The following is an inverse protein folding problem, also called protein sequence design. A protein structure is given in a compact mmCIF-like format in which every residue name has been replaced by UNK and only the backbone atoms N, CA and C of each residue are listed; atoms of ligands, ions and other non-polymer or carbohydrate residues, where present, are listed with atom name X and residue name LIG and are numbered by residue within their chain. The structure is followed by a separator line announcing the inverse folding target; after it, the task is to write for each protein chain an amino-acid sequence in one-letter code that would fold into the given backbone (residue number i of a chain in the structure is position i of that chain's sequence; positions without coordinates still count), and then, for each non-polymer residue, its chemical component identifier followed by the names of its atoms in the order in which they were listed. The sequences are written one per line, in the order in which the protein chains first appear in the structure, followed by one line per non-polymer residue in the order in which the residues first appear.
data_IF_321919328099
#
_entry.id   IF_321919328099
#
_cell.length_a   1.000
_cell.length_b   1.000
_cell.length_c   1.000
_cell.angle_alpha   90.00
_cell.angle_beta   90.00
_cell.angle_gamma   90.00
#
_symmetry.space_group_name_H-M   'P 1'
#
loop_
_entity.id
_entity.type
_entity.pdbx_description
1 polymer ?
#
# COMPACT_ATOMS: atom_id res chain seq x y z
N UNK A 1 38.20 17.35 -28.02
CA UNK A 1 37.30 16.45 -27.17
C UNK A 1 35.81 15.75 -28.27
N UNK A 2 35.84 14.15 -27.74
CA UNK A 2 35.06 13.53 -28.89
C UNK A 2 33.93 14.16 -27.78
N UNK A 3 32.44 14.34 -28.95
CA UNK A 3 31.21 14.99 -28.29
C UNK A 3 30.23 13.29 -28.50
N UNK A 4 29.00 13.89 -28.06
CA UNK A 4 28.02 12.62 -27.91
C UNK A 4 27.52 12.56 -29.54
N UNK A 5 27.56 13.00 -30.26
CA UNK A 5 26.97 12.96 -31.47
C UNK A 5 28.44 12.32 -32.90
N UNK A 6 29.44 12.37 -32.05
CA UNK A 6 31.18 11.78 -32.58
C UNK A 6 30.94 10.67 -32.64
N UNK A 7 30.04 9.74 -31.62
CA UNK A 7 30.30 8.01 -31.32
C UNK A 7 29.14 7.31 -32.10
N UNK A 8 29.89 6.23 -32.44
CA UNK A 8 29.12 4.84 -32.65
C UNK A 8 27.67 5.24 -32.68
N UNK A 9 26.93 4.78 -33.40
CA UNK A 9 25.03 4.97 -33.23
C UNK A 9 24.86 3.74 -31.99
N UNK A 10 25.56 2.80 -32.05
CA UNK A 10 25.05 1.63 -30.91
C UNK A 10 25.31 2.15 -29.22
N UNK A 11 26.68 2.76 -29.51
CA UNK A 11 27.05 3.53 -28.04
C UNK A 11 25.72 4.90 -27.66
N UNK A 12 25.90 5.61 -28.67
CA UNK A 12 24.68 7.08 -28.37
C UNK A 12 23.45 5.99 -27.80
N UNK A 13 23.03 5.19 -28.67
CA UNK A 13 21.67 4.41 -28.23
C UNK A 13 21.25 4.30 -27.06
N UNK A 14 22.84 3.49 -26.68
CA UNK A 14 22.87 2.78 -25.62
C UNK A 14 22.68 3.71 -24.17
N UNK A 15 23.79 5.35 -24.69
CA UNK A 15 23.97 6.44 -23.48
C UNK A 15 22.44 7.07 -23.43
N UNK A 16 21.60 7.75 -24.50
CA UNK A 16 20.15 8.08 -24.47
C UNK A 16 19.51 6.81 -24.11
N UNK A 17 19.48 5.19 -24.10
CA UNK A 17 18.17 4.77 -23.46
C UNK A 17 18.47 4.77 -21.59
N UNK A 18 19.86 5.11 -20.94
CA UNK A 18 20.66 5.16 -19.90
C UNK A 18 19.49 6.55 -19.23
N UNK A 19 20.13 7.14 -19.94
CA UNK A 19 19.19 8.97 -19.73
C UNK A 19 17.85 8.76 -19.64
N UNK A 20 17.36 7.88 -20.52
CA UNK A 20 15.87 7.93 -20.63
C UNK A 20 15.02 7.30 -19.95
N UNK A 21 15.99 6.21 -19.40
CA UNK A 21 15.20 4.98 -17.94
C UNK A 21 15.77 6.01 -17.10
N UNK A 22 15.82 6.94 -16.78
CA UNK A 22 16.18 8.25 -15.48
C UNK A 22 14.83 8.72 -15.24
N UNK A 23 14.32 8.37 -16.21
CA UNK A 23 12.63 9.22 -16.69
C UNK A 23 11.72 7.98 -16.18
N UNK A 24 11.29 7.54 -14.69
CA UNK A 24 11.05 6.50 -14.05
C UNK A 24 8.95 6.55 -14.84
N UNK A 25 8.73 7.57 -15.09
CA UNK A 25 7.63 7.19 -15.09
C UNK A 25 6.49 8.29 -16.08
N UNK A 26 5.84 7.65 -17.21
CA UNK A 26 5.15 8.31 -18.02
C UNK A 26 3.14 9.04 -17.20
N UNK A 27 3.59 10.39 -17.27
CA UNK A 27 2.07 10.44 -16.73
C UNK A 27 0.95 11.34 -17.54
N UNK A 28 -0.14 10.52 -17.48
CA UNK A 28 -1.46 10.51 -18.34
C UNK A 28 -0.98 10.33 -19.85
N UNK A 29 -0.84 11.60 -20.94
CA UNK A 29 -0.49 11.37 -22.30
C UNK A 29 0.49 12.50 -22.24
N UNK A 30 1.64 12.87 -21.06
CA UNK A 30 2.21 13.39 -21.23
C UNK A 30 3.65 12.93 -21.32
N UNK A 31 4.65 13.14 -22.79
CA UNK A 31 5.63 13.12 -22.53
C UNK A 31 6.96 13.45 -21.59
N UNK A 32 8.13 13.18 -20.50
CA UNK A 32 8.60 13.76 -20.10
C UNK A 32 9.20 15.09 -20.89
N UNK A 33 9.85 16.19 -19.82
CA UNK A 33 10.39 17.38 -20.12
C UNK A 33 11.67 16.79 -21.29
N UNK A 34 12.24 16.10 -20.80
CA UNK A 34 13.79 15.32 -20.68
C UNK A 34 13.92 15.01 -22.25
N UNK A 35 12.77 14.00 -22.51
CA UNK A 35 12.52 13.24 -23.90
C UNK A 35 12.26 14.40 -24.75
N UNK A 36 11.07 15.10 -24.66
CA UNK A 36 10.56 16.64 -25.55
C UNK A 36 12.16 17.14 -25.95
N UNK A 37 13.08 17.74 -24.73
CA UNK A 37 14.25 18.44 -25.03
C UNK A 37 15.10 17.76 -26.03
N UNK A 38 15.24 16.19 -25.52
CA UNK A 38 16.38 15.44 -26.70
C UNK A 38 15.76 15.47 -28.08
N UNK A 39 14.81 15.64 -28.00
CA UNK A 39 13.90 15.38 -29.69
C UNK A 39 14.60 16.90 -30.31
N UNK A 40 14.53 17.98 -29.62
CA UNK A 40 14.39 19.18 -30.00
C UNK A 40 16.23 19.67 -30.60
N UNK A 41 17.37 19.10 -29.34
CA UNK A 41 18.54 19.18 -29.73
C UNK A 41 18.85 19.20 -31.24
N UNK A 42 19.34 18.04 -31.91
CA UNK A 42 19.92 17.03 -32.03
C UNK A 42 19.18 16.44 -33.42
N UNK A 43 19.65 16.73 -34.26
CA UNK A 43 18.87 15.41 -35.60
C UNK A 43 19.45 14.24 -35.47
N UNK A 44 20.91 14.26 -35.36
CA UNK A 44 21.68 12.60 -35.10
C UNK A 44 20.92 12.32 -33.43
N UNK A 45 20.69 12.87 -32.53
CA UNK A 45 19.95 11.97 -31.48
C UNK A 45 18.43 11.72 -31.65
N UNK A 46 18.05 12.54 -32.30
CA UNK A 46 16.23 12.50 -32.99
C UNK A 46 16.36 11.20 -33.35
N UNK A 47 17.52 10.92 -34.52
CA UNK A 47 17.17 9.42 -35.32
C UNK A 47 17.69 8.34 -34.60
N UNK A 48 18.49 8.39 -33.70
CA UNK A 48 18.34 7.01 -32.25
C UNK A 48 16.86 7.32 -31.42
N UNK A 49 15.95 7.79 -31.29
CA UNK A 49 15.50 7.92 -30.24
C UNK A 49 14.60 6.89 -30.66
N UNK A 50 13.77 6.81 -32.24
CA UNK A 50 12.96 5.55 -31.96
C UNK A 50 13.21 4.26 -31.82
N UNK A 51 14.41 3.97 -31.49
CA UNK A 51 14.95 2.69 -31.17
C UNK A 51 15.07 2.72 -29.49
N UNK A 52 15.41 4.04 -28.76
CA UNK A 52 15.49 4.06 -27.27
C UNK A 52 14.69 3.84 -26.78
N UNK A 53 13.28 5.10 -27.55
CA UNK A 53 12.26 4.96 -27.07
C UNK A 53 11.03 3.35 -26.94
N UNK A 54 11.47 2.90 -28.36
CA UNK A 54 11.40 1.46 -28.51
C UNK A 54 11.52 0.47 -26.99
N UNK A 55 13.24 0.83 -26.79
CA UNK A 55 13.17 -0.19 -25.17
C UNK A 55 12.92 0.44 -24.09
N UNK A 56 12.16 1.48 -24.06
CA UNK A 56 11.80 2.35 -22.94
C UNK A 56 10.53 1.81 -21.67
N UNK A 57 10.47 1.04 -21.03
CA UNK A 57 9.23 0.50 -20.13
C UNK A 57 9.00 1.60 -18.68
N UNK A 58 8.45 2.49 -18.84
CA UNK A 58 7.95 3.60 -17.57
C UNK A 58 6.79 2.54 -17.20
N UNK A 59 6.67 3.09 -15.83
CA UNK A 59 5.41 3.09 -14.94
C UNK A 59 4.73 3.79 -15.59
N UNK A 60 3.51 3.29 -15.69
CA UNK A 60 2.46 4.71 -16.41
C UNK A 60 1.51 4.65 -15.17
N UNK A 61 1.50 6.16 -15.10
CA UNK A 61 0.88 6.84 -13.73
C UNK A 61 -0.27 7.70 -14.98
N UNK A 62 -1.23 6.89 -14.59
CA UNK A 62 -2.84 7.65 -14.56
C UNK A 62 -3.42 8.16 -13.63
N UNK A 63 -3.52 9.25 -14.13
CA UNK A 63 -4.55 10.32 -13.02
C UNK A 63 -5.78 10.32 -13.58
N UNK A 64 -6.58 10.00 -15.07
CA UNK A 64 -8.11 9.87 -14.97
C UNK A 64 -7.73 8.86 -16.00
N UNK A 65 -9.49 8.23 -15.92
CA UNK A 65 -9.74 7.43 -16.62
C UNK A 65 -9.50 7.64 -17.95
N UNK A 66 -9.90 9.22 -18.34
CA UNK A 66 -9.63 9.40 -20.07
C UNK A 66 -8.07 9.02 -20.55
N UNK A 67 -7.57 9.09 -19.09
CA UNK A 67 -5.79 8.52 -19.96
C UNK A 67 -5.45 7.14 -20.66
N UNK A 68 -5.90 6.30 -20.41
CA UNK A 68 -6.50 5.22 -21.10
C UNK A 68 -6.87 5.18 -22.34
N UNK A 69 -7.70 6.26 -23.23
CA UNK A 69 -7.53 6.05 -24.33
C UNK A 69 -6.77 7.32 -24.46
N UNK A 70 -6.33 8.18 -24.37
CA UNK A 70 -5.74 9.31 -24.68
C UNK A 70 -4.45 8.38 -24.90
N UNK A 71 -3.75 7.84 -25.60
CA UNK A 71 -2.01 7.50 -25.29
C UNK A 71 -1.45 8.50 -26.21
N UNK A 72 -0.18 8.88 -25.39
CA UNK A 72 0.94 9.87 -26.07
C UNK A 72 1.03 9.14 -27.56
N UNK A 73 0.65 10.28 -28.37
CA UNK A 73 1.11 9.67 -29.74
C UNK A 73 2.56 10.31 -30.26
N UNK A 74 3.65 10.51 -30.24
CA UNK A 74 4.75 10.95 -30.81
C UNK A 74 5.30 10.48 -32.22
N UNK A 75 5.27 10.87 -33.29
CA UNK A 75 6.18 10.65 -34.40
C UNK A 75 7.70 11.53 -35.04
N UNK A 76 8.21 10.48 -35.06
CA UNK A 76 9.57 11.15 -34.80
C UNK A 76 10.43 10.33 -36.50
N UNK A 77 10.64 11.39 -37.36
CA UNK A 77 10.53 11.57 -38.79
C UNK A 77 9.71 10.73 -39.70
N UNK A 78 8.55 10.53 -39.14
CA UNK A 78 7.67 9.70 -39.86
C UNK A 78 7.24 8.50 -39.09
N UNK A 79 8.52 8.35 -38.06
CA UNK A 79 8.36 6.83 -37.72
C UNK A 79 7.51 7.07 -36.38
N UNK A 80 6.10 6.37 -35.98
CA UNK A 80 5.68 6.45 -35.05
C UNK A 80 5.88 5.60 -33.86
N UNK A 81 6.77 6.50 -32.50
CA UNK A 81 7.22 6.37 -31.42
C UNK A 81 5.66 6.06 -30.72
N UNK A 82 6.00 4.49 -29.99
CA UNK A 82 5.11 3.89 -29.71
C UNK A 82 3.89 4.06 -30.01
N UNK A 83 2.88 2.55 -29.74
CA UNK A 83 1.56 2.96 -28.94
C UNK A 83 2.13 2.14 -27.49
N UNK A 84 2.06 3.34 -27.05
CA UNK A 84 2.29 2.29 -25.49
C UNK A 84 0.73 1.43 -25.24
N UNK A 85 -0.51 1.79 -25.69
CA UNK A 85 -1.63 1.18 -25.80
C UNK A 85 -1.02 -0.32 -26.03
N UNK A 86 -0.21 -0.67 -26.98
CA UNK A 86 -0.19 -2.28 -27.33
C UNK A 86 1.20 -2.79 -26.59
N UNK A 87 2.52 -2.01 -25.76
CA UNK A 87 3.64 -2.42 -24.86
C UNK A 87 3.06 -2.66 -23.94
N UNK A 88 3.54 -3.72 -23.00
CA UNK A 88 3.78 -4.10 -22.16
C UNK A 88 4.27 -3.32 -21.04
N UNK A 89 2.76 -2.80 -20.50
CA UNK A 89 2.90 -1.99 -19.05
C UNK A 89 3.56 -2.95 -17.81
N UNK A 90 4.64 -2.62 -17.64
CA UNK A 90 4.96 -3.81 -16.21
C UNK A 90 4.30 -2.78 -15.06
N UNK A 91 3.99 -1.87 -14.88
CA UNK A 91 3.05 -1.31 -13.86
C UNK A 91 2.75 -0.21 -14.41
N UNK A 92 1.28 -0.33 -14.02
CA UNK A 92 0.13 0.79 -13.69
C UNK A 92 -0.13 1.29 -12.20
N UNK A 93 -0.39 2.53 -12.78
CA UNK A 93 -0.09 3.20 -11.26
C UNK A 93 -1.58 4.43 -11.14
N UNK A 94 -2.73 3.77 -10.74
CA UNK A 94 -3.66 4.32 -10.85
C UNK A 94 -4.22 5.57 -9.45
N UNK A 95 -4.31 7.04 -9.59
CA UNK A 95 -4.29 7.70 -8.58
C UNK A 95 -5.96 7.92 -8.32
N UNK A 96 -6.67 7.19 -7.53
CA UNK A 96 -7.90 7.57 -7.70
C UNK A 96 -8.92 8.57 -7.26
N UNK A 97 -8.15 10.04 -6.62
CA UNK A 97 -8.64 10.93 -6.29
C UNK A 97 -7.82 12.60 -6.85
N UNK A 98 -7.19 12.22 -7.97
CA UNK A 98 -6.30 12.91 -8.38
C UNK A 98 -7.02 14.24 -8.93
N UNK A 99 -8.67 13.92 -9.14
CA UNK A 99 -9.24 15.36 -9.47
C UNK A 99 -10.31 15.70 -8.52
N UNK A 100 -10.16 15.19 -7.43
CA UNK A 100 -10.74 15.44 -6.25
C UNK A 100 -10.81 16.78 -5.43
N UNK A 101 -11.62 17.36 -5.35
CA UNK A 101 -11.28 19.11 -4.40
C UNK A 101 -10.99 19.04 -3.13
N UNK A 102 -9.87 19.91 -2.61
CA UNK A 102 -9.94 19.75 -0.96
C UNK A 102 -10.89 20.08 -0.28
N UNK A 103 -11.96 20.69 -0.84
CA UNK A 103 -13.51 21.42 -0.06
C UNK A 103 -14.30 19.91 0.53
N UNK A 104 -14.14 19.14 -0.66
CA UNK A 104 -15.02 17.79 -0.22
C UNK A 104 -14.27 16.85 0.51
N UNK A 105 -12.95 16.34 0.27
CA UNK A 105 -12.25 15.84 1.61
C UNK A 105 -12.44 16.67 2.99
N UNK A 106 -13.06 17.96 3.37
CA UNK A 106 -12.95 18.75 4.77
C UNK A 106 -14.26 18.75 4.47
N UNK A 107 -15.52 18.62 3.64
CA UNK A 107 -16.63 18.60 3.73
C UNK A 107 -17.41 16.93 4.45
N UNK A 108 -16.41 16.24 4.12
CA UNK A 108 -16.26 14.76 4.70
C UNK A 108 -16.55 14.70 6.39
N UNK A 109 -16.11 15.58 7.03
CA UNK A 109 -16.31 15.83 8.28
C UNK A 109 -17.51 16.15 9.01
N UNK A 110 -18.51 16.98 7.77
CA UNK A 110 -18.79 17.84 8.78
C UNK A 110 -20.49 17.94 8.33
N UNK A 111 -21.38 16.67 7.32
CA UNK A 111 -22.10 16.33 7.09
C UNK A 111 -22.54 15.17 6.50
N UNK A 112 -22.39 14.00 7.31
CA UNK A 112 -22.12 12.60 6.90
C UNK A 112 -23.66 11.96 6.67
N UNK A 113 -24.77 12.89 6.71
CA UNK A 113 -26.41 12.62 6.35
C UNK A 113 -26.93 14.00 5.66
N UNK A 114 -26.54 14.68 4.96
CA UNK A 114 -26.93 15.63 4.21
C UNK A 114 -27.36 15.26 2.48
N UNK A 115 -28.49 15.28 2.21
CA UNK A 115 -28.93 14.60 0.98
C UNK A 115 -28.11 15.28 -0.59
N UNK A 116 -27.37 16.40 0.19
CA UNK A 116 -26.67 16.57 -0.81
C UNK A 116 -24.72 17.25 -1.17
N UNK A 117 -24.53 16.79 -0.22
CA UNK A 117 -22.96 15.64 0.26
C UNK A 117 -22.99 14.89 -1.17
N UNK A 118 -22.58 15.37 -2.69
CA UNK A 118 -22.08 14.77 -3.69
C UNK A 118 -21.21 14.14 -3.18
N UNK A 119 -21.43 12.44 -2.48
CA UNK A 119 -20.00 12.12 -2.32
C UNK A 119 -18.82 11.88 -3.18
N UNK A 120 -18.94 12.29 -3.98
CA UNK A 120 -18.11 12.35 -5.14
C UNK A 120 -17.68 10.67 -5.54
N UNK A 121 -18.43 9.46 -5.65
CA UNK A 121 -18.79 8.08 -5.89
C UNK A 121 -18.16 7.94 -7.26
N UNK A 122 -18.66 8.92 -7.98
CA UNK A 122 -18.17 8.34 -9.77
C UNK A 122 -17.16 9.10 -10.00
N UNK A 123 -15.65 9.48 -8.67
CA UNK A 123 -14.69 9.34 -9.43
C UNK A 123 -14.08 8.00 -9.27
N UNK A 124 -15.10 6.85 -8.31
CA UNK A 124 -14.18 5.77 -7.93
C UNK A 124 -15.01 4.71 -9.74
N UNK A 125 -16.27 4.97 -9.31
CA UNK A 125 -17.09 4.40 -10.51
C UNK A 125 -16.30 4.65 -11.91
N UNK A 126 -15.80 6.01 -12.05
CA UNK A 126 -15.47 6.33 -13.34
C UNK A 126 -14.30 5.25 -13.76
N UNK A 127 -13.39 5.10 -12.74
CA UNK A 127 -12.23 3.95 -12.75
C UNK A 127 -13.09 2.36 -13.01
N UNK A 128 -13.81 2.23 -12.43
CA UNK A 128 -14.28 0.77 -12.81
C UNK A 128 -15.10 0.73 -14.07
N UNK A 129 -15.66 2.16 -14.65
CA UNK A 129 -16.10 2.10 -15.81
C UNK A 129 -15.09 2.24 -16.88
N UNK A 130 -14.06 2.21 -16.47
CA UNK A 130 -12.89 2.39 -17.21
C UNK A 130 -11.90 1.15 -17.39
N UNK A 131 -12.19 0.01 -16.42
CA UNK A 131 -11.36 -1.31 -16.22
C UNK A 131 -11.39 -1.88 -17.79
N UNK A 132 -12.23 -1.84 -17.97
CA UNK A 132 -12.55 -2.94 -19.66
C UNK A 132 -11.86 -2.32 -20.40
N UNK A 133 -10.98 -1.15 -20.38
CA UNK A 133 -9.80 -0.56 -21.26
C UNK A 133 -8.46 -1.00 -20.72
N UNK A 134 -8.27 -1.50 -19.51
CA UNK A 134 -6.69 -0.95 -19.02
C UNK A 134 -5.94 -2.71 -19.76
N UNK A 135 -4.66 -2.28 -20.09
CA UNK A 135 -4.19 -3.33 -21.16
C UNK A 135 -3.91 -4.91 -20.61
N UNK A 136 -4.42 -5.59 -21.01
CA UNK A 136 -4.17 -7.06 -20.98
C UNK A 136 -3.12 -7.65 -20.67
N UNK A 137 -2.18 -6.87 -20.44
CA UNK A 137 -0.73 -7.30 -20.26
C UNK A 137 -0.17 -7.86 -19.24
N UNK A 138 0.79 -8.96 -18.53
CA UNK A 138 0.91 -9.16 -17.00
C UNK A 138 1.85 -7.56 -16.33
N UNK A 139 1.17 -7.35 -15.28
CA UNK A 139 1.46 -6.02 -14.48
C UNK A 139 1.66 -6.33 -13.19
N UNK A 140 2.03 -5.18 -12.63
CA UNK A 140 1.38 -4.64 -11.84
C UNK A 140 0.66 -3.80 -11.58
N UNK A 141 -0.88 -3.67 -10.86
CA UNK A 141 -1.77 -2.50 -10.53
C UNK A 141 -1.48 -1.87 -9.77
N UNK A 142 -0.68 -0.77 -9.11
CA UNK A 142 -0.55 0.31 -8.23
C UNK A 142 -1.96 1.09 -8.10
N UNK A 143 -3.01 0.92 -7.01
CA UNK A 143 -3.94 1.73 -6.54
C UNK A 143 -3.82 3.04 -5.72
N UNK A 144 -3.64 4.08 -5.93
CA UNK A 144 -3.18 5.16 -5.22
C UNK A 144 -4.50 5.30 -4.72
N UNK A 145 -5.13 5.23 -3.22
CA UNK A 145 -6.35 5.85 -2.37
C UNK A 145 -5.77 6.96 -1.79
N UNK A 146 -5.05 7.52 -1.38
CA UNK A 146 -4.58 8.74 -1.04
C UNK A 146 -5.64 10.16 -1.67
N UNK A 147 -6.38 10.74 -0.34
CA UNK A 147 -7.80 11.21 -0.20
C UNK A 147 -7.39 12.61 -0.59
N UNK A 148 -6.85 13.16 -1.38
CA UNK A 148 -5.64 13.91 -1.73
C UNK A 148 -6.19 14.89 -3.57
N UNK A 149 -6.32 15.91 -3.45
CA UNK A 149 -6.48 16.61 -5.09
C UNK A 149 -5.08 16.43 -5.67
N UNK A 150 -4.50 15.94 -6.74
CA UNK A 150 -2.93 15.72 -7.86
C UNK A 150 -1.99 16.76 -6.97
N UNK A 151 -2.58 18.08 -7.19
CA UNK A 151 -2.03 19.19 -6.94
C UNK A 151 -1.04 19.36 -5.65
N UNK A 152 -1.74 18.74 -4.46
CA UNK A 152 -1.19 19.03 -3.02
C UNK A 152 -0.46 18.13 -2.91
N UNK A 153 -0.32 16.89 -3.57
CA UNK A 153 0.99 15.57 -3.92
C UNK A 153 2.15 16.12 -4.12
N UNK A 154 2.39 17.09 -5.34
CA UNK A 154 3.76 17.93 -5.93
C UNK A 154 4.21 18.57 -4.99
N UNK A 155 4.72 18.39 -3.84
CA UNK A 155 5.42 19.70 -3.32
C UNK A 155 5.12 20.60 -2.39
N UNK A 156 3.67 19.74 -1.81
CA UNK A 156 3.26 20.81 -0.89
C UNK A 156 2.38 19.96 0.35
N UNK A 157 3.84 19.29 0.86
CA UNK A 157 3.58 18.02 2.32
C UNK A 157 2.50 19.03 3.18
N UNK A 158 2.83 20.09 3.80
CA UNK A 158 2.11 20.75 4.85
C UNK A 158 0.84 21.08 4.40
N UNK A 159 0.43 20.72 3.16
CA UNK A 159 -1.09 21.34 2.69
C UNK A 159 -1.53 19.93 2.73
N UNK A 160 -1.14 18.80 2.32
CA UNK A 160 -1.48 17.40 1.99
C UNK A 160 -1.42 16.69 3.54
N UNK A 161 -0.68 17.10 4.53
CA UNK A 161 -0.67 16.43 6.03
C UNK A 161 -1.98 17.09 6.77
N UNK A 162 -2.41 18.51 6.41
CA UNK A 162 -3.60 19.24 6.93
C UNK A 162 -4.95 18.70 6.29
N UNK A 163 -4.97 18.37 4.82
CA UNK A 163 -6.00 17.86 4.29
C UNK A 163 -6.48 16.17 4.76
N UNK A 164 -5.47 15.77 5.01
CA UNK A 164 -5.57 14.19 5.69
C UNK A 164 -5.85 14.22 7.00
N UNK A 165 -5.26 14.88 7.59
CA UNK A 165 -5.59 15.20 9.17
C UNK A 165 -6.99 15.76 9.53
N UNK A 166 -7.53 16.73 8.43
CA UNK A 166 -8.25 17.47 8.53
C UNK A 166 -9.88 16.85 8.04
N UNK A 167 -9.70 15.21 7.14
CA UNK A 167 -11.06 15.18 6.60
C UNK A 167 -11.06 13.76 5.73
N UNK A 168 -9.45 13.22 5.72
CA UNK A 168 -9.15 12.19 4.68
C UNK A 168 -9.72 10.52 5.35
N UNK A 169 -9.76 10.70 6.32
CA UNK A 169 -10.62 9.18 7.19
C UNK A 169 -11.93 9.26 6.86
N UNK A 170 -13.21 10.29 7.19
CA UNK A 170 -13.89 10.20 6.57
C UNK A 170 -14.76 10.17 5.27
N UNK A 171 -13.93 10.98 4.61
CA UNK A 171 -13.90 10.91 2.78
C UNK A 171 -13.36 9.25 2.55
N UNK A 172 -12.09 8.81 2.74
CA UNK A 172 -11.96 7.36 2.44
C UNK A 172 -13.28 6.48 2.93
N UNK A 173 -13.27 6.50 4.30
CA UNK A 173 -14.63 5.56 4.95
C UNK A 173 -15.19 5.34 3.94
N UNK A 174 -15.80 6.48 3.28
CA UNK A 174 -17.29 6.25 2.09
C UNK A 174 -17.08 5.68 0.65
N UNK A 175 -15.68 5.50 0.89
CA UNK A 175 -15.15 5.25 -0.62
C UNK A 175 -14.76 3.60 -0.71
N UNK A 176 -14.69 3.01 0.82
CA UNK A 176 -14.10 1.79 1.20
C UNK A 176 -14.53 1.00 -0.02
N UNK A 177 -16.21 0.53 0.01
CA UNK A 177 -16.93 -0.18 -0.65
C UNK A 177 -16.51 -0.38 -2.44
N UNK A 178 -16.49 0.85 -2.85
CA UNK A 178 -16.07 1.10 -4.10
C UNK A 178 -14.53 1.29 -4.82
N UNK A 179 -13.89 1.28 -4.07
CA UNK A 179 -12.34 1.02 -4.22
C UNK A 179 -12.31 -1.07 -3.62
N UNK A 180 -12.98 -1.45 -2.86
CA UNK A 180 -12.97 -3.05 -3.18
C UNK A 180 -13.68 -3.30 -4.18
N UNK A 181 -14.57 -3.01 -4.78
CA UNK A 181 -15.43 -3.29 -6.19
C UNK A 181 -14.54 -2.91 -7.41
N UNK A 182 -13.72 -2.08 -6.88
CA UNK A 182 -12.93 -1.77 -8.24
C UNK A 182 -11.84 -2.74 -8.64
N UNK A 183 -10.80 -2.90 -7.32
CA UNK A 183 -10.18 -3.91 -7.23
C UNK A 183 -10.33 -5.14 -7.60
N UNK A 184 -11.91 -5.61 -7.40
CA UNK A 184 -12.42 -6.70 -7.71
C UNK A 184 -12.83 -6.92 -9.62
N UNK A 185 -13.43 -5.76 -9.69
CA UNK A 185 -13.61 -5.81 -11.20
C UNK A 185 -11.96 -5.42 -11.85
N UNK A 186 -10.50 -5.08 -11.53
CA UNK A 186 -9.26 -5.27 -12.17
C UNK A 186 -8.89 -6.05 -12.07
N UNK A 187 -9.26 -7.55 -10.96
CA UNK A 187 -8.58 -8.42 -10.28
C UNK A 187 -9.47 -9.52 -11.30
N UNK A 188 -11.00 -9.71 -11.89
CA UNK A 188 -11.99 -10.68 -13.21
C UNK A 188 -10.90 -9.54 -14.48
N UNK A 189 -10.95 -8.50 -14.48
CA UNK A 189 -10.10 -8.00 -15.70
C UNK A 189 -9.13 -8.77 -16.39
N UNK A 190 -8.53 -8.96 -15.29
CA UNK A 190 -7.61 -10.22 -15.89
C UNK A 190 -7.19 -11.51 -15.48
N UNK A 191 -8.04 -12.00 -15.18
CA UNK A 191 -8.59 -13.49 -14.86
C UNK A 191 -7.86 -13.66 -13.69
N UNK A 192 -7.43 -12.90 -12.53
CA UNK A 192 -6.63 -13.24 -11.22
C UNK A 192 -5.39 -13.42 -11.80
N UNK A 193 -4.87 -12.85 -12.71
CA UNK A 193 -3.32 -13.22 -13.22
C UNK A 193 -2.69 -11.79 -13.26
N UNK A 194 -2.84 -10.58 -11.81
CA UNK A 194 -2.66 -9.67 -11.78
C UNK A 194 -2.36 -9.47 -10.52
N UNK A 195 -1.42 -8.86 -9.85
CA UNK A 195 -0.59 -8.02 -8.32
C UNK A 195 -1.57 -6.69 -8.52
N UNK A 196 -2.44 -6.98 -7.60
CA UNK A 196 -3.05 -5.43 -7.39
C UNK A 196 -2.51 -4.87 -6.17
N UNK A 197 -1.34 -3.97 -5.95
CA UNK A 197 -0.99 -3.49 -4.74
C UNK A 197 -1.82 -2.03 -4.07
N UNK A 198 -2.36 -1.78 -2.95
CA UNK A 198 -3.51 -0.34 -2.31
C UNK A 198 -1.87 0.37 -2.30
N UNK A 199 -1.73 1.57 -2.73
CA UNK A 199 -0.87 2.66 -2.47
C UNK A 199 -1.73 3.88 -1.64
N UNK A 200 -0.65 4.49 -0.93
CA UNK A 200 -1.19 5.70 -0.69
C UNK A 200 -0.31 6.53 0.20
N UNK A 201 -0.05 7.90 0.98
CA UNK A 201 0.18 8.48 1.91
C UNK A 201 -0.69 7.97 3.51
N UNK A 202 -0.64 6.87 3.79
CA UNK A 202 -1.42 6.31 4.92
C UNK A 202 -0.97 6.49 6.03
N UNK A 203 0.48 6.97 6.34
CA UNK A 203 1.20 7.77 7.49
C UNK A 203 0.83 9.05 7.79
N UNK A 204 -0.63 9.49 7.11
CA UNK A 204 -1.30 11.06 7.95
C UNK A 204 -2.67 10.57 8.06
N UNK A 205 -3.23 9.24 7.44
CA UNK A 205 -4.59 9.29 8.20
C UNK A 205 -5.22 7.58 8.54
N UNK A 206 -6.25 7.23 8.94
CA UNK A 206 -6.30 6.19 9.97
C UNK A 206 -5.91 4.81 9.19
N UNK A 207 -5.25 3.24 9.59
CA UNK A 207 -4.96 2.86 9.27
C UNK A 207 -6.13 2.04 9.10
N UNK A 208 -7.57 2.04 9.79
CA UNK A 208 -8.28 1.02 9.93
C UNK A 208 -9.22 1.08 8.39
N UNK A 209 -9.44 1.98 7.61
CA UNK A 209 -9.76 1.81 6.34
C UNK A 209 -9.44 1.10 5.24
N UNK A 210 -7.95 1.09 5.47
CA UNK A 210 -7.23 0.32 4.56
C UNK A 210 -7.12 -1.01 5.31
N UNK A 211 -7.00 -1.59 6.33
CA UNK A 211 -7.44 -2.63 6.71
C UNK A 211 -8.86 -3.82 6.80
N UNK A 212 -9.80 -2.03 6.80
CA UNK A 212 -10.89 -2.52 6.18
C UNK A 212 -11.08 -3.36 4.66
N UNK A 213 -10.56 -2.40 4.00
CA UNK A 213 -10.40 -2.69 2.46
C UNK A 213 -9.48 -4.19 2.10
N UNK A 214 -8.57 -4.35 2.87
CA UNK A 214 -7.72 -5.77 2.64
C UNK A 214 -9.23 -6.93 3.34
N UNK A 215 -9.44 -6.41 4.98
CA UNK A 215 -10.42 -7.21 5.21
C UNK A 215 -11.18 -8.14 3.91
N UNK A 216 -11.93 -6.86 3.59
CA UNK A 216 -13.40 -6.62 2.55
C UNK A 216 -12.66 -7.84 1.16
N UNK A 217 -11.39 -7.89 1.07
CA UNK A 217 -11.01 -7.88 -0.05
C UNK A 217 -10.38 -9.79 -0.45
N UNK A 218 -10.36 -10.30 1.09
CA UNK A 218 -10.04 -11.22 1.77
C UNK A 218 -11.38 -12.10 1.73
N UNK A 219 -12.61 -11.58 1.68
CA UNK A 219 -13.96 -12.85 1.61
C UNK A 219 -14.12 -12.84 0.46
N UNK A 220 -13.91 -12.13 -0.58
CA UNK A 220 -13.94 -11.80 -1.90
C UNK A 220 -12.71 -13.62 -2.47
N UNK A 221 -12.02 -13.86 -1.84
CA UNK A 221 -11.20 -14.41 -2.25
C UNK A 221 -9.40 -14.06 -2.71
N UNK A 222 -9.69 -12.60 -3.07
CA UNK A 222 -8.49 -11.73 -3.52
C UNK A 222 -7.44 -11.73 -2.06
N UNK A 223 -6.20 -12.51 -2.88
CA UNK A 223 -5.13 -12.79 -2.14
C UNK A 223 -4.26 -11.51 -2.37
N UNK A 224 -4.13 -10.34 -2.11
CA UNK A 224 -3.06 -9.25 -2.50
C UNK A 224 -1.88 -9.69 -1.95
N UNK A 225 -0.69 -9.27 -2.78
CA UNK A 225 0.42 -10.15 -2.50
C UNK A 225 1.40 -9.71 -0.96
N UNK A 226 1.65 -11.01 -0.43
CA UNK A 226 2.49 -10.79 0.73
C UNK A 226 3.46 -9.52 0.36
N UNK A 227 3.81 -8.92 1.26
CA UNK A 227 5.18 -7.56 1.48
C UNK A 227 5.12 -6.70 0.57
N UNK A 228 3.84 -6.59 -0.67
CA UNK A 228 3.76 -5.02 -1.35
C UNK A 228 2.34 -4.45 -0.97
N UNK A 229 1.42 -4.67 0.00
CA UNK A 229 0.34 -4.42 -0.01
C UNK A 229 0.33 -2.68 0.39
N UNK A 230 1.37 -1.94 1.35
CA UNK A 230 1.02 -0.58 1.73
C UNK A 230 2.51 -0.57 1.77
N UNK A 231 3.10 0.48 1.37
CA UNK A 231 3.98 1.34 1.48
C UNK A 231 3.78 3.26 2.43
N UNK A 232 3.89 2.34 3.67
CA UNK A 232 4.04 3.58 4.77
C UNK A 232 5.75 4.24 4.66
N UNK A 233 4.77 5.49 4.63
CA UNK A 233 6.39 6.44 5.12
C UNK A 233 6.33 7.41 6.72
N UNK A 234 7.47 6.23 7.28
CA UNK A 234 7.69 6.50 8.29
C UNK A 234 6.89 6.85 9.65
N UNK A 235 5.88 7.00 9.77
CA UNK A 235 4.98 7.19 11.11
C UNK A 235 5.37 6.27 11.95
N UNK A 236 5.67 6.75 13.46
CA UNK A 236 5.51 5.76 14.18
C UNK A 236 4.50 5.92 15.09
N UNK A 237 3.48 6.85 14.64
CA UNK A 237 1.72 6.83 15.02
C UNK A 237 1.12 5.61 14.63
N UNK A 238 1.31 5.31 13.11
CA UNK A 238 0.41 4.65 12.36
C UNK A 238 0.91 3.00 12.58
N UNK A 239 2.37 2.83 13.11
CA UNK A 239 2.51 1.48 13.73
C UNK A 239 1.81 1.33 14.96
N UNK A 240 1.66 2.25 15.76
CA UNK A 240 1.41 1.95 16.77
C UNK A 240 -0.34 1.31 16.90
N UNK A 241 -0.64 2.82 15.78
CA UNK A 241 -2.39 2.05 15.46
C UNK A 241 -2.40 0.73 14.85
N UNK A 242 -1.67 0.05 14.35
CA UNK A 242 -1.95 -1.55 14.13
C UNK A 242 -1.87 -2.31 15.20
N UNK A 243 -0.87 -2.08 15.88
CA UNK A 243 -1.05 -2.49 17.29
C UNK A 243 -2.43 -2.90 17.91
N UNK A 244 -2.80 -1.27 18.47
CA UNK A 244 -3.76 -1.36 18.85
C UNK A 244 -5.11 -1.95 17.97
N UNK A 245 -5.09 -1.67 16.87
CA UNK A 245 -6.12 -2.86 16.00
C UNK A 245 -6.27 -4.18 16.29
N UNK A 246 -5.08 -4.85 16.08
CA UNK A 246 -5.00 -5.77 16.54
C UNK A 246 -5.67 -6.33 18.54
N UNK A 247 -4.87 -5.39 18.96
CA UNK A 247 -5.75 -5.40 20.75
C UNK A 247 -7.33 -5.07 20.41
N UNK A 248 -7.73 -4.41 19.63
CA UNK A 248 -9.15 -3.59 19.47
C UNK A 248 -10.02 -5.13 18.76
N UNK A 249 -9.69 -6.01 18.22
CA UNK A 249 -9.79 -7.25 17.56
C UNK A 249 -10.26 -8.64 18.57
N UNK A 250 -8.86 -8.18 19.31
CA UNK A 250 -9.03 -9.45 20.25
C UNK A 250 -9.69 -9.25 22.06
N UNK A 251 -9.79 -7.77 21.91
CA UNK A 251 -9.83 -7.50 23.26
C UNK A 251 -11.28 -5.95 23.07
N UNK A 252 -11.85 -6.14 22.27
CA UNK A 252 -13.30 -4.91 21.76
C UNK A 252 -14.19 -4.40 23.34
N UNK A 253 -13.94 -3.12 22.90
CA UNK A 253 -15.03 -2.23 23.57
C UNK A 253 -16.30 -2.61 24.07
N UNK A 254 -17.07 -2.33 25.39
CA UNK A 254 -18.41 -2.92 25.29
C UNK A 254 -19.24 -2.12 24.22
N UNK A 255 -20.35 -2.56 23.66
CA UNK A 255 -20.73 -1.67 22.68
C UNK A 255 -20.28 -1.71 20.65
N UNK A 256 -18.96 -3.20 20.88
CA UNK A 256 -18.65 -3.06 19.29
C UNK A 256 -19.62 -3.93 18.79
N UNK A 257 -20.51 -4.09 17.52
CA UNK A 257 -21.15 -5.07 16.40
C UNK A 257 -20.44 -5.96 16.48
N UNK A 258 -20.64 -7.13 16.69
CA UNK A 258 -20.01 -8.28 15.76
C UNK A 258 -19.06 -9.16 16.52
N UNK A 259 -19.45 -8.83 17.75
CA UNK A 259 -18.08 -10.02 18.77
C UNK A 259 -19.51 -11.34 19.07
N UNK A 260 -18.88 -12.55 18.90
CA UNK A 260 -19.06 -13.51 18.72
C UNK A 260 -18.92 -14.42 20.01
N UNK A 261 -18.06 -13.93 20.56
CA UNK A 261 -17.36 -14.76 21.86
C UNK A 261 -17.21 -13.30 23.06
N UNK A 262 -18.39 -12.73 23.08
CA UNK A 262 -18.12 -11.81 24.34
C UNK A 262 -17.36 -12.06 25.91
N UNK A 263 -17.27 -13.61 26.38
CA UNK A 263 -16.67 -13.97 27.41
C UNK A 263 -14.83 -13.99 27.08
N UNK A 264 -15.02 -14.66 26.40
CA UNK A 264 -12.67 -14.57 26.00
C UNK A 264 -12.83 -13.24 25.42
N UNK A 265 -13.28 -12.17 25.00
CA UNK A 265 -12.85 -11.27 24.71
C UNK A 265 -13.07 -10.23 26.05
N UNK A 266 -13.65 -10.15 27.19
CA UNK A 266 -13.57 -9.52 28.22
C UNK A 266 -12.48 -10.27 29.31
N UNK A 267 -12.04 -11.67 29.08
CA UNK A 267 -11.20 -12.21 29.57
C UNK A 267 -9.62 -11.29 29.20
N UNK A 268 -9.74 -11.13 27.90
CA UNK A 268 -8.46 -10.66 27.37
C UNK A 268 -8.32 -8.81 27.27
N UNK A 269 -9.30 -8.13 27.76
CA UNK A 269 -9.64 -6.79 28.82
C UNK A 269 -8.08 -6.35 29.39
N UNK A 270 -7.51 -7.12 29.90
CA UNK A 270 -6.27 -5.80 30.13
C UNK A 270 -5.07 -5.67 29.24
N UNK A 271 -5.46 -6.56 27.96
CA UNK A 271 -4.73 -5.96 26.90
C UNK A 271 -4.69 -4.65 26.57
N UNK A 272 -5.89 -4.05 26.78
CA UNK A 272 -6.38 -2.64 26.26
C UNK A 272 -5.29 -1.64 27.18
N UNK A 273 -4.67 -2.14 28.34
CA UNK A 273 -3.94 -1.43 29.23
C UNK A 273 -2.32 -1.48 29.21
N UNK A 274 -2.08 -2.31 28.01
CA UNK A 274 -0.29 -2.63 27.80
C UNK A 274 0.04 -1.45 27.74
N UNK A 275 1.29 -1.27 27.82
CA UNK A 275 1.91 -0.14 26.94
C UNK A 275 3.02 -0.47 26.14
N UNK A 276 2.36 -0.58 24.83
CA UNK A 276 3.74 -0.78 23.59
C UNK A 276 4.72 -0.51 23.54
N UNK A 277 5.80 -0.99 23.19
CA UNK A 277 7.27 -0.16 23.44
C UNK A 277 7.56 0.13 22.03
N UNK A 278 8.17 1.08 21.33
CA UNK A 278 8.75 1.68 20.23
C UNK A 278 8.99 0.44 19.59
N UNK A 279 9.87 -0.38 20.09
CA UNK A 279 10.51 -1.74 19.43
C UNK A 279 9.10 -2.12 18.97
N UNK A 280 8.73 -2.84 19.79
CA UNK A 280 6.91 -3.43 19.19
C UNK A 280 6.21 -3.02 18.29
N UNK A 281 5.76 -1.65 18.53
CA UNK A 281 5.50 -0.54 17.28
C UNK A 281 5.89 -0.86 16.09
N UNK A 282 7.03 -0.77 15.82
CA UNK A 282 8.06 -0.83 15.08
C UNK A 282 7.94 -2.33 14.15
N UNK A 283 8.15 -3.44 14.65
CA UNK A 283 8.26 -4.60 14.23
C UNK A 283 6.82 -5.27 13.92
N UNK A 284 5.94 -5.07 14.30
CA UNK A 284 4.53 -5.44 14.47
C UNK A 284 4.40 -5.09 12.79
N UNK A 285 4.30 -4.00 12.46
CA UNK A 285 3.70 -3.69 10.70
C UNK A 285 4.59 -4.09 9.81
N UNK A 286 6.29 -4.06 9.93
CA UNK A 286 7.20 -4.76 9.48
C UNK A 286 7.03 -6.28 9.38
N UNK A 287 6.55 -6.89 9.91
CA UNK A 287 6.37 -8.45 10.19
C UNK A 287 5.41 -8.94 9.43
N UNK A 288 4.02 -8.33 9.20
CA UNK A 288 3.13 -7.72 7.98
C UNK A 288 3.36 -8.41 6.75
N UNK A 289 4.28 -8.10 6.04
CA UNK A 289 5.20 -8.80 5.43
C UNK A 289 6.00 -10.32 5.11
N UNK A 290 5.98 -10.91 6.80
CA UNK A 290 6.44 -12.13 6.34
C UNK A 290 5.60 -12.93 6.64
N UNK A 291 4.60 -12.38 8.01
CA UNK A 291 3.50 -13.28 8.20
C UNK A 291 2.12 -12.33 7.92
N UNK A 292 0.54 -12.72 8.07
CA UNK A 292 -0.80 -12.20 7.98
C UNK A 292 -0.73 -11.10 9.03
N UNK A 293 -1.32 -10.21 9.10
CA UNK A 293 -2.16 -9.71 10.24
C UNK A 293 -2.78 -10.66 11.16
N UNK A 294 -3.68 -11.95 10.84
CA UNK A 294 -4.18 -12.55 11.72
C UNK A 294 -3.21 -13.59 12.55
N UNK A 295 -2.11 -13.78 11.99
CA UNK A 295 -1.09 -14.48 12.51
C UNK A 295 -0.57 -14.06 13.63
N UNK A 296 0.06 -12.93 13.24
CA UNK A 296 0.58 -11.89 14.10
C UNK A 296 -0.52 -11.36 15.35
N UNK A 297 -2.06 -11.27 15.20
CA UNK A 297 -2.65 -11.11 15.74
C UNK A 297 -3.16 -12.72 16.52
N UNK A 298 -3.33 -13.78 16.12
CA UNK A 298 -3.57 -14.84 16.93
C UNK A 298 -1.96 -15.41 17.83
N UNK A 299 -0.83 -14.72 17.24
CA UNK A 299 0.36 -14.91 18.19
C UNK A 299 -0.13 -13.62 19.30
N UNK A 300 -0.21 -13.00 19.38
CA UNK A 300 -0.83 -11.85 20.03
C UNK A 300 -1.87 -12.42 21.29
N UNK A 301 -2.75 -13.35 20.79
CA UNK A 301 -3.87 -14.00 21.55
C UNK A 301 -3.25 -14.58 22.20
N UNK A 302 -2.44 -15.65 21.79
CA UNK A 302 -1.90 -16.53 22.43
C UNK A 302 -0.63 -16.46 23.85
N UNK A 303 -0.54 -14.90 24.16
CA UNK A 303 0.79 -14.00 24.63
C UNK A 303 -0.04 -13.74 25.60
N UNK A 304 -1.63 -13.00 25.12
CA UNK A 304 -3.02 -12.29 26.04
C UNK A 304 -3.06 -13.38 26.71
N UNK A 305 -3.69 -14.64 26.75
CA UNK A 305 -3.62 -15.46 27.16
C UNK A 305 -3.09 -16.26 28.39
N UNK A 306 -1.78 -16.61 27.73
CA UNK A 306 -0.75 -16.45 29.43
C UNK A 306 -0.93 -15.40 30.17
N UNK A 307 -1.10 -14.56 29.73
CA UNK A 307 -0.97 -12.81 30.49
C UNK A 307 -2.30 -13.33 31.33
N UNK A 308 -3.30 -13.70 31.31
CA UNK A 308 -4.23 -13.48 32.39
C UNK A 308 -4.65 -14.59 32.70
N UNK A 309 -4.15 -15.88 32.24
CA UNK A 309 -4.35 -17.37 32.95
C UNK A 309 -4.05 -17.39 34.42
N UNK A 310 -5.11 -18.02 35.37
CA UNK A 310 -5.01 -17.53 36.77
C UNK A 310 -3.94 -19.31 37.05
N UNK A 311 -4.21 -20.14 36.57
CA UNK A 311 -3.39 -21.66 36.50
C UNK A 311 -2.21 -21.78 36.45
N UNK A 312 -1.31 -21.16 35.84
CA UNK A 312 -0.13 -21.68 34.95
C UNK A 312 1.03 -20.60 35.04
N UNK A 313 1.70 -20.82 35.76
CA UNK A 313 3.12 -20.14 36.15
C UNK A 313 3.98 -19.88 34.86
N UNK A 314 4.46 -20.65 33.58
CA UNK A 314 5.24 -20.89 32.95
C UNK A 314 3.94 -21.96 31.76
N UNK A 315 4.29 -21.37 30.29
CA UNK A 315 3.66 -21.77 29.27
C UNK A 315 5.06 -22.20 28.29
N UNK A 316 4.96 -23.23 28.32
CA UNK A 316 5.96 -23.42 26.89
C UNK A 316 5.24 -23.40 25.64
N UNK A 317 5.47 -22.39 24.66
CA UNK A 317 4.29 -22.66 23.11
C UNK A 317 5.60 -23.12 22.22
N UNK A 318 5.14 -24.62 21.72
CA UNK A 318 6.48 -25.42 21.50
C UNK A 318 6.30 -24.92 19.75
N UNK A 319 4.98 -24.32 19.23
CA UNK A 319 4.31 -24.35 18.12
C UNK A 319 5.71 -22.89 17.29
N UNK A 320 6.41 -22.57 18.36
CA UNK A 320 7.53 -21.20 17.78
C UNK A 320 8.45 -21.54 17.72
N UNK A 321 8.95 -22.70 18.15
CA UNK A 321 10.05 -23.11 17.48
C UNK A 321 10.43 -22.91 15.94
N UNK A 322 9.50 -23.07 15.38
CA UNK A 322 9.79 -23.33 13.50
C UNK A 322 10.05 -21.80 12.98
N UNK A 323 9.60 -20.95 14.27
CA UNK A 323 9.09 -19.61 13.21
C UNK A 323 10.36 -18.58 12.70
N UNK A 324 10.26 -17.81 11.99
CA UNK A 324 10.76 -16.82 11.32
C UNK A 324 12.10 -15.90 12.43
N UNK A 325 13.05 -15.52 12.62
CA UNK A 325 13.68 -15.06 13.29
C UNK A 325 13.20 -14.13 14.10
N UNK A 326 12.83 -12.93 12.65
CA UNK A 326 12.04 -11.91 13.01
C UNK A 326 10.52 -12.00 13.54
N UNK A 327 10.00 -12.52 13.50
CA UNK A 327 8.47 -13.36 14.24
C UNK A 327 8.90 -13.54 15.20
N UNK A 328 9.72 -14.62 15.49
CA UNK A 328 10.34 -14.84 17.17
C UNK A 328 10.37 -13.72 17.84
N UNK A 329 11.55 -12.48 16.90
CA UNK A 329 11.72 -11.23 17.84
C UNK A 329 10.78 -10.25 17.97
N UNK A 330 9.76 -10.04 17.31
CA UNK A 330 8.72 -9.41 17.79
C UNK A 330 7.49 -10.42 19.03
N UNK A 331 7.50 -11.51 18.86
CA UNK A 331 6.56 -12.17 20.10
C UNK A 331 7.59 -11.78 21.75
N UNK A 332 9.15 -12.01 21.41
CA UNK A 332 10.04 -11.24 22.61
C UNK A 332 9.60 -10.08 22.76
N UNK A 333 9.03 -9.43 22.04
CA UNK A 333 8.91 -7.74 22.26
C UNK A 333 7.69 -7.80 23.05
N UNK A 334 6.37 -8.02 21.98
CA UNK A 334 4.76 -8.24 23.02
C UNK A 334 5.27 -8.57 24.15
N UNK A 335 5.57 -10.44 24.17
CA UNK A 335 5.50 -10.63 25.72
C UNK A 335 6.14 -9.76 26.92
N UNK A 336 7.06 -9.00 26.44
CA UNK A 336 7.73 -7.93 27.45
C UNK A 336 7.21 -6.80 28.11
N UNK A 337 6.24 -6.38 26.66
CA UNK A 337 5.41 -4.85 26.90
C UNK A 337 4.21 -5.94 27.76
N UNK A 338 3.70 -6.88 27.27
CA UNK A 338 2.59 -7.71 28.37
C UNK A 338 3.28 -7.86 29.93
N UNK A 339 4.39 -7.81 30.40
CA UNK A 339 5.12 -7.61 31.56
C UNK A 339 5.51 -9.48 32.19
N UNK A 340 5.38 -9.87 30.34
CA UNK A 340 5.83 -11.49 30.78
C UNK A 340 7.11 -11.55 30.68
N UNK A 341 7.67 -12.67 30.98
CA UNK A 341 9.38 -13.14 31.17
C UNK A 341 9.89 -14.20 29.65
N UNK A 342 10.58 -13.78 29.11
CA UNK A 342 10.63 -13.99 27.96
C UNK A 342 12.66 -14.80 27.93
N UNK A 343 12.58 -16.44 27.71
CA UNK A 343 13.66 -16.72 27.53
C UNK A 343 13.80 -17.62 26.18
N UNK A 344 15.03 -17.40 25.25
CA UNK A 344 15.42 -18.02 24.43
C UNK A 344 15.96 -19.47 25.16
N UNK A 345 15.74 -21.03 24.29
CA UNK A 345 16.02 -22.13 24.57
C UNK A 345 16.96 -22.86 23.16
N UNK A 346 17.64 -24.08 23.38
CA UNK A 346 17.80 -24.39 21.80
C UNK A 346 19.00 -23.50 21.61
N UNK A 347 19.60 -24.28 20.52
CA UNK A 347 20.47 -24.56 19.95
C UNK A 347 20.07 -24.21 17.89
N UNK A 348 21.37 -23.42 17.33
CA UNK A 348 21.12 -23.32 15.97
C UNK A 348 19.86 -23.17 15.61
N UNK A 349 19.33 -23.69 14.40
CA UNK A 349 17.82 -24.03 14.12
C UNK A 349 16.63 -24.15 14.51
N UNK A 350 16.92 -24.85 15.68
CA UNK A 350 16.04 -25.27 17.00
C UNK A 350 15.70 -24.23 17.95
N UNK A 351 15.93 -23.41 18.11
CA UNK A 351 16.06 -21.91 18.99
C UNK A 351 14.57 -21.73 18.91
N UNK A 352 13.61 -21.83 20.04
CA UNK A 352 12.61 -21.51 20.59
C UNK A 352 12.50 -20.04 21.76
N UNK A 353 11.26 -20.05 22.01
CA UNK A 353 11.07 -18.77 22.55
C UNK A 353 10.24 -19.63 23.84
N UNK A 354 10.29 -19.72 24.99
CA UNK A 354 10.07 -19.68 26.56
C UNK A 354 9.31 -18.42 27.41
N UNK A 355 7.99 -18.46 27.37
CA UNK A 355 7.41 -17.54 28.15
C UNK A 355 6.52 -18.10 29.04
N UNK A 356 7.27 -17.28 30.12
CA UNK A 356 6.97 -17.46 31.75
C UNK A 356 6.37 -16.02 32.33
N UNK A 357 5.21 -16.39 33.69
CA UNK A 357 4.65 -15.16 34.36
C UNK A 357 6.07 -14.80 35.07
N UNK A 358 5.89 -13.41 35.26
CA UNK A 358 6.92 -13.14 36.83
C UNK A 358 6.13 -14.03 38.26
N UNK A 359 6.77 -14.73 38.68
CA UNK A 359 6.60 -14.99 40.26
C UNK A 359 6.22 -13.82 41.03
N UNK A 360 4.83 -13.56 41.45
CA UNK A 360 4.84 -12.35 42.53
C UNK A 360 5.57 -13.09 43.62
#
# INVERSE_FOLDING_TARGET
MATLTDLPQELRQRILLTAVQQEDRLVGSKWPKAIIALLHVCKTLRRDMPWVLDQWTPLRHLQRPSDLTTAPSLSIDGVACGPFLTKPAETLYIDLFHDTLAANIRKATWNPLDDGVEMHQALVDAWRDAVPQLPMDKGLVVLDATPAPGWTREGHDDTLEGLLMGGGQPFLAYHIDGIVDLVRCIYQHYAGNVEVMLAGRYDTFNIQSLLRICFLLRDFGIKLPQGRQVKFTKSSQVRRKMILYAVNNLAPRKGTLEVEDWSQAMRLAPLRKVRWSEKSVRLFPDLIFIASMDELTDDMRKLAEVMVDEHGSTVTITEWTQLHHSRRRLIRCLARDMGLRVKSEGKGEDKYVVISKKSV
#
